data_IF_331647864971
#
_entry.id   IF_331647864971
#
_cell.length_a   1.000
_cell.length_b   1.000
_cell.length_c   1.000
_cell.angle_alpha   90.00
_cell.angle_beta   90.00
_cell.angle_gamma   90.00
#
_symmetry.space_group_name_H-M   'P 1'
#
loop_
_entity.id
_entity.type
_entity.pdbx_description
1 polymer ?
#
# COMPACT_ATOMS: atom_id res chain seq x y z
N UNK A 1 -23.21 -29.83 -36.76
CA UNK A 1 -24.04 -29.27 -35.12
C UNK A 1 -23.21 -28.46 -34.28
N UNK A 2 -22.09 -27.61 -34.61
CA UNK A 2 -21.28 -27.22 -33.64
C UNK A 2 -21.32 -25.78 -33.95
N UNK A 3 -22.32 -24.95 -33.59
CA UNK A 3 -22.29 -23.28 -33.94
C UNK A 3 -22.90 -23.15 -32.22
N UNK A 4 -21.91 -22.03 -31.63
CA UNK A 4 -22.48 -21.20 -30.99
C UNK A 4 -21.97 -22.29 -29.00
N UNK A 5 -20.71 -21.54 -29.07
CA UNK A 5 -19.92 -21.39 -27.88
C UNK A 5 -20.29 -19.57 -27.95
N UNK A 6 -20.86 -19.08 -27.96
CA UNK A 6 -20.75 -17.93 -27.63
C UNK A 6 -19.94 -17.46 -27.16
N UNK A 7 -19.25 -16.72 -27.46
CA UNK A 7 -17.47 -15.58 -26.60
C UNK A 7 -18.29 -14.81 -25.37
N UNK A 8 -19.24 -15.35 -24.68
CA UNK A 8 -18.90 -15.00 -22.99
C UNK A 8 -18.25 -15.47 -22.20
N UNK A 9 -17.43 -14.69 -21.32
CA UNK A 9 -17.00 -15.60 -20.17
C UNK A 9 -18.03 -16.02 -19.11
N UNK A 10 -18.18 -17.10 -18.73
CA UNK A 10 -19.07 -17.54 -18.09
C UNK A 10 -19.58 -17.00 -16.85
N UNK A 11 -18.51 -16.04 -16.14
CA UNK A 11 -18.44 -15.05 -15.41
C UNK A 11 -17.77 -13.99 -16.18
N UNK A 12 -18.93 -12.40 -15.62
CA UNK A 12 -17.70 -11.38 -15.83
C UNK A 12 -16.49 -10.95 -15.30
N UNK A 13 -15.70 -10.62 -15.45
CA UNK A 13 -14.41 -10.26 -14.51
C UNK A 13 -15.08 -9.37 -13.30
N UNK A 14 -15.84 -8.44 -13.52
CA UNK A 14 -16.73 -7.66 -12.39
C UNK A 14 -17.54 -8.47 -11.22
N UNK A 15 -18.15 -9.73 -11.69
CA UNK A 15 -18.68 -10.20 -10.94
C UNK A 15 -18.20 -11.21 -10.12
N UNK A 16 -17.11 -11.39 -10.36
CA UNK A 16 -15.97 -12.03 -9.18
C UNK A 16 -15.04 -11.66 -8.47
N UNK A 17 -15.09 -10.17 -8.74
CA UNK A 17 -14.68 -8.77 -8.37
C UNK A 17 -14.98 -8.42 -7.05
N UNK A 18 -16.67 -7.94 -7.33
CA UNK A 18 -17.50 -7.43 -6.61
C UNK A 18 -17.33 -8.15 -4.75
N UNK A 19 -17.24 -9.47 -4.68
CA UNK A 19 -17.37 -9.55 -3.43
C UNK A 19 -15.81 -10.07 -2.70
N UNK A 20 -15.07 -8.66 -2.48
CA UNK A 20 -14.13 -8.60 -1.14
C UNK A 20 -14.23 -9.72 -0.20
N UNK A 21 -15.10 -9.56 -0.05
CA UNK A 21 -15.37 -10.60 1.92
C UNK A 21 -15.08 -9.23 2.83
N UNK A 22 -14.38 -9.79 3.70
CA UNK A 22 -13.05 -9.56 5.23
C UNK A 22 -11.74 -9.07 3.99
N UNK A 23 -11.36 -7.56 3.88
CA UNK A 23 -10.07 -7.49 3.67
C UNK A 23 -9.41 -6.81 4.65
N UNK A 24 -8.19 -7.71 4.18
CA UNK A 24 -6.68 -6.99 5.36
C UNK A 24 -6.19 -5.75 3.85
N UNK A 25 -5.19 -4.88 4.67
CA UNK A 25 -4.40 -3.91 4.11
C UNK A 25 -3.26 -3.63 4.33
N UNK A 26 -1.92 -4.21 3.94
CA UNK A 26 -0.91 -3.92 4.21
C UNK A 26 -0.04 -2.84 3.51
N UNK A 27 0.31 -1.88 3.55
CA UNK A 27 0.65 -0.86 3.39
C UNK A 27 2.30 -1.05 3.51
N UNK A 28 3.12 -1.17 2.47
CA UNK A 28 4.87 -0.34 3.09
C UNK A 28 4.69 0.75 2.17
N UNK A 29 5.26 1.78 3.17
CA UNK A 29 4.88 2.75 3.63
C UNK A 29 6.24 3.15 2.83
N UNK A 30 7.78 2.75 2.60
CA UNK A 30 8.70 3.49 1.73
C UNK A 30 7.97 3.45 0.29
N UNK A 31 7.09 2.32 -0.17
CA UNK A 31 6.26 2.31 -1.51
C UNK A 31 6.05 3.21 -1.99
N UNK A 32 5.02 3.58 -1.07
CA UNK A 32 3.81 4.20 -1.33
C UNK A 32 4.42 5.61 -1.30
N UNK A 33 4.95 5.95 -0.26
CA UNK A 33 5.99 6.97 -0.45
C UNK A 33 6.57 7.83 -1.24
N UNK A 34 7.46 6.91 -2.31
CA UNK A 34 8.20 6.43 -3.38
C UNK A 34 7.27 6.95 -4.92
N UNK A 35 6.12 6.39 -4.39
CA UNK A 35 5.00 6.09 -5.69
C UNK A 35 4.44 7.37 -5.52
N UNK A 36 4.13 7.95 -4.48
CA UNK A 36 3.43 9.20 -4.50
C UNK A 36 4.40 10.89 -4.57
N UNK A 37 5.61 10.30 -4.57
CA UNK A 37 6.92 11.36 -4.97
C UNK A 37 6.96 11.18 -6.87
N UNK A 38 6.68 9.97 -7.14
CA UNK A 38 6.66 9.90 -8.77
C UNK A 38 5.53 10.63 -9.17
N UNK A 39 4.14 10.22 -8.53
CA UNK A 39 2.84 11.17 -9.24
C UNK A 39 3.02 12.28 -8.76
N UNK A 40 3.63 13.12 -7.95
CA UNK A 40 3.85 14.68 -7.64
C UNK A 40 2.48 15.07 -6.60
N UNK A 41 1.79 13.97 -5.88
CA UNK A 41 0.82 13.93 -5.43
C UNK A 41 1.24 13.84 -3.72
N UNK A 42 0.03 14.42 -2.95
CA UNK A 42 0.13 14.14 -1.65
C UNK A 42 -0.65 13.70 -1.22
N UNK A 43 -0.77 12.20 -0.56
CA UNK A 43 -1.75 11.31 0.29
C UNK A 43 -2.29 11.77 0.94
N UNK A 44 -3.85 11.52 1.08
CA UNK A 44 -4.73 11.61 2.10
C UNK A 44 -5.34 10.35 2.60
N UNK A 45 -4.52 10.18 3.90
CA UNK A 45 -4.60 8.47 4.19
C UNK A 45 -5.76 7.93 4.73
N UNK A 46 -6.68 9.11 4.72
CA UNK A 46 -8.23 9.04 5.19
C UNK A 46 -8.91 8.03 3.84
N UNK A 47 -8.67 9.14 3.13
CA UNK A 47 -9.66 8.73 2.08
C UNK A 47 -8.54 7.52 0.72
N UNK A 48 -7.39 7.01 1.10
CA UNK A 48 -6.79 6.23 1.08
C UNK A 48 -7.23 5.13 1.78
N UNK A 49 -7.54 4.54 2.75
CA UNK A 49 -8.14 3.98 3.74
C UNK A 49 -9.46 3.34 2.93
N UNK A 50 -10.34 4.44 2.69
CA UNK A 50 -11.48 4.26 2.54
C UNK A 50 -11.25 3.78 1.02
N UNK A 51 -10.97 3.77 -0.13
CA UNK A 51 -10.30 3.44 -1.34
C UNK A 51 -10.04 2.06 -1.30
N UNK A 52 -9.09 1.99 -0.77
CA UNK A 52 -8.16 0.37 -0.31
C UNK A 52 -9.55 -0.68 0.60
N UNK A 53 -10.47 0.09 1.37
CA UNK A 53 -11.39 -0.96 1.41
C UNK A 53 -12.73 -1.20 1.38
N UNK A 54 -12.78 -0.05 -0.14
CA UNK A 54 -13.82 -0.50 -0.94
C UNK A 54 -15.55 -0.63 -0.46
N UNK A 55 -15.85 -0.39 0.82
CA UNK A 55 -16.84 -0.89 1.26
C UNK A 55 -16.95 -2.60 1.59
N UNK A 56 -15.60 -3.30 1.50
CA UNK A 56 -15.60 -4.72 2.59
C UNK A 56 -15.68 -4.36 3.51
N UNK A 57 -15.93 -5.30 4.98
CA UNK A 57 -15.64 -5.68 6.10
C UNK A 57 -13.99 -5.69 6.09
N UNK A 58 -13.61 -4.50 6.65
CA UNK A 58 -12.15 -4.22 7.02
C UNK A 58 -11.70 -5.19 8.11
N UNK A 59 -10.85 -5.88 8.12
CA UNK A 59 -10.16 -6.73 9.40
C UNK A 59 -9.16 -6.11 9.98
N UNK A 60 -8.88 -5.31 8.99
CA UNK A 60 -7.19 -5.01 9.60
C UNK A 60 -6.62 -3.74 8.79
N UNK A 61 -5.84 -2.39 8.28
CA UNK A 61 -5.07 -2.02 8.11
C UNK A 61 -3.91 -1.80 8.72
N UNK A 62 -2.37 -2.29 8.15
CA UNK A 62 -1.06 -2.19 8.67
C UNK A 62 -0.71 -1.19 7.61
N UNK A 63 0.29 0.22 8.47
CA UNK A 63 0.83 0.57 7.73
C UNK A 63 2.40 0.82 8.28
N UNK A 64 3.71 -0.39 7.51
CA UNK A 64 4.92 -0.91 7.47
C UNK A 64 5.87 0.93 7.17
N UNK A 65 6.76 0.86 8.25
CA UNK A 65 7.45 2.13 8.15
C UNK A 65 8.60 1.91 9.01
N UNK A 66 10.02 3.16 8.20
CA UNK A 66 11.05 3.34 8.90
C UNK A 66 10.86 4.51 10.30
N UNK A 67 11.64 4.15 10.86
CA UNK A 67 11.17 5.74 12.00
C UNK A 67 12.89 6.11 12.08
N UNK A 68 12.58 7.45 11.76
CA UNK A 68 13.34 8.18 12.94
C UNK A 68 13.01 8.93 14.26
N UNK A 69 13.65 8.48 15.59
CA UNK A 69 13.20 8.87 16.36
C UNK A 69 13.08 10.12 16.76
N UNK A 70 14.25 11.02 16.43
CA UNK A 70 14.36 12.35 16.64
C UNK A 70 13.66 13.36 16.09
N UNK A 71 12.80 12.34 14.91
CA UNK A 71 11.82 12.96 14.04
C UNK A 71 10.27 13.40 14.23
N UNK A 72 10.23 14.24 15.07
CA UNK A 72 8.60 14.81 15.93
C UNK A 72 7.42 14.88 15.12
N UNK A 73 7.72 15.50 13.77
CA UNK A 73 6.91 15.52 12.88
C UNK A 73 6.26 14.14 12.24
N UNK A 74 7.24 13.29 12.04
CA UNK A 74 6.98 11.93 11.64
C UNK A 74 6.37 10.97 12.97
N UNK A 75 6.93 11.25 14.24
CA UNK A 75 6.03 10.63 15.36
C UNK A 75 4.95 11.21 15.28
N UNK A 76 4.43 12.48 15.21
CA UNK A 76 2.89 13.39 15.21
C UNK A 76 1.87 12.43 14.09
N UNK A 77 3.22 12.19 12.70
CA UNK A 77 2.18 11.31 11.60
C UNK A 77 1.87 10.03 11.89
N UNK A 78 2.46 9.28 12.86
CA UNK A 78 2.51 7.78 13.16
C UNK A 78 1.61 7.65 14.30
N UNK A 79 1.56 8.64 15.40
CA UNK A 79 0.55 8.72 16.02
C UNK A 79 -1.29 9.25 15.79
N UNK A 80 -1.46 9.96 14.86
CA UNK A 80 -2.20 10.30 14.22
C UNK A 80 -2.49 8.53 13.28
N UNK A 81 -1.76 8.18 12.89
CA UNK A 81 -2.26 7.28 11.69
C UNK A 81 -2.86 6.22 12.85
N UNK A 82 -2.22 5.82 13.77
CA UNK A 82 -2.72 4.84 14.96
C UNK A 82 -4.31 5.52 15.46
N UNK A 83 -4.10 6.43 15.31
CA UNK A 83 -5.53 6.81 15.83
C UNK A 83 -6.73 6.71 15.01
N UNK A 84 -6.16 6.51 13.68
CA UNK A 84 -7.07 7.14 12.43
C UNK A 84 -7.25 5.93 11.70
N UNK A 85 -7.35 4.70 12.43
CA UNK A 85 -7.66 3.40 11.70
C UNK A 85 -6.07 2.31 11.27
N UNK A 86 -5.27 2.77 11.35
CA UNK A 86 -4.09 2.17 10.94
C UNK A 86 -3.22 1.41 12.10
N UNK A 87 -2.22 0.08 11.86
CA UNK A 87 -1.86 -0.42 12.85
C UNK A 87 -0.60 -0.73 12.45
N UNK A 88 0.00 0.36 12.63
CA UNK A 88 1.55 0.95 12.28
C UNK A 88 2.62 0.21 12.72
N UNK A 89 3.30 -0.51 12.55
CA UNK A 89 4.44 -1.28 12.62
C UNK A 89 5.84 -0.33 11.65
N UNK A 90 6.98 0.05 13.28
CA UNK A 90 7.55 0.68 12.96
C UNK A 90 9.35 0.16 13.14
N UNK A 91 10.41 -0.08 12.57
CA UNK A 91 11.35 0.10 12.62
C UNK A 91 12.43 1.03 12.70
N UNK A 92 13.41 1.16 13.26
CA UNK A 92 14.24 2.13 13.60
C UNK A 92 15.31 2.19 12.34
N UNK A 93 15.30 3.34 11.54
CA UNK A 93 16.28 3.27 10.42
C UNK A 93 17.51 2.75 10.49
N UNK A 94 18.35 1.88 9.64
CA UNK A 94 19.38 2.20 9.86
C UNK A 94 20.12 2.52 8.93
N UNK A 95 21.63 3.56 9.46
CA UNK A 95 22.48 3.80 8.81
C UNK A 95 23.51 2.45 8.14
N UNK A 96 23.54 2.93 6.64
CA UNK A 96 24.18 1.97 6.19
C UNK A 96 25.77 2.51 5.94
N UNK A 97 26.79 1.81 4.96
CA UNK A 97 28.36 2.18 5.17
C UNK A 97 28.20 3.09 3.93
N UNK A 98 27.45 3.42 3.34
CA UNK A 98 27.02 4.45 2.38
C UNK A 98 26.48 5.92 2.78
N UNK A 99 26.24 6.03 3.88
CA UNK A 99 25.37 6.98 4.50
C UNK A 99 24.05 7.16 4.50
N UNK A 100 23.41 6.10 3.92
CA UNK A 100 21.97 6.61 3.66
C UNK A 100 21.15 5.64 4.68
N UNK A 101 20.11 5.95 5.23
CA UNK A 101 19.43 5.91 6.11
C UNK A 101 17.98 4.93 5.41
N UNK A 102 17.96 2.98 5.94
CA UNK A 102 16.91 2.78 5.30
C UNK A 102 16.12 1.72 6.15
N UNK A 103 15.11 1.31 6.12
CA UNK A 103 14.69 0.21 6.93
C UNK A 103 13.67 -0.42 6.21
N UNK A 104 13.91 -2.34 6.21
CA UNK A 104 13.25 -2.90 4.82
C UNK A 104 12.29 -3.72 6.23
N UNK A 105 11.00 -3.65 5.59
CA UNK A 105 10.06 -4.47 6.10
C UNK A 105 9.41 -5.28 5.58
N UNK A 106 10.19 -5.83 5.01
CA UNK A 106 9.64 -7.02 3.92
C UNK A 106 9.29 -8.53 4.60
N UNK A 107 9.62 -8.88 5.49
CA UNK A 107 9.97 -9.83 6.40
C UNK A 107 8.78 -9.46 6.88
N UNK A 108 8.60 -8.54 7.90
CA UNK A 108 7.18 -8.05 8.88
C UNK A 108 6.03 -8.10 7.91
N UNK A 109 5.94 -7.79 6.75
CA UNK A 109 4.77 -8.18 5.82
C UNK A 109 4.45 -9.59 5.41
N UNK A 110 5.52 -10.32 4.99
CA UNK A 110 4.99 -11.60 4.68
C UNK A 110 5.14 -12.32 5.65
N UNK A 111 5.11 -11.95 6.96
CA UNK A 111 4.97 -12.60 8.05
C UNK A 111 3.78 -12.34 8.53
N UNK A 112 3.09 -11.89 8.53
CA UNK A 112 1.46 -10.56 8.32
C UNK A 112 1.11 -11.23 7.54
N UNK A 113 1.02 -11.14 6.22
CA UNK A 113 0.65 -11.90 5.06
C UNK A 113 -0.08 -12.67 5.31
N UNK A 114 0.69 -14.30 5.88
CA UNK A 114 1.22 -15.44 6.28
C UNK A 114 -0.18 -15.65 7.33
N UNK A 115 0.35 -15.53 8.44
CA UNK A 115 -0.24 -14.99 9.92
C UNK A 115 -1.47 -15.09 9.90
N UNK A 116 -1.84 -14.20 8.86
CA UNK A 116 -3.60 -13.82 8.92
C UNK A 116 -4.04 -14.33 7.75
N UNK A 117 -3.93 -15.13 6.94
CA UNK A 117 -4.70 -15.79 5.56
C UNK A 117 -5.78 -16.13 5.87
N UNK A 118 -6.26 -17.23 7.02
CA UNK A 118 -7.09 -17.63 7.61
C UNK A 118 -8.47 -16.85 7.85
N UNK A 119 -7.98 -15.22 8.32
CA UNK A 119 -8.62 -14.25 8.58
C UNK A 119 -9.47 -13.59 7.54
N UNK A 120 -8.61 -13.10 6.23
CA UNK A 120 -9.29 -12.34 5.29
C UNK A 120 -9.66 -13.08 4.39
N UNK A 121 -10.49 -12.90 3.59
CA UNK A 121 -10.97 -12.86 2.01
C UNK A 121 -10.08 -12.63 1.15
N UNK A 122 -9.62 -11.29 0.97
CA UNK A 122 -8.74 -10.30 0.43
C UNK A 122 -7.61 -9.69 0.98
N UNK A 123 -6.28 -9.99 0.46
CA UNK A 123 -5.31 -9.27 0.93
C UNK A 123 -5.29 -8.08 0.10
N UNK A 124 -5.21 -6.39 0.14
CA UNK A 124 -4.23 -5.41 -0.39
C UNK A 124 -3.17 -5.55 -0.31
N UNK A 125 -2.49 -5.34 -0.75
CA UNK A 125 -1.02 -5.09 -0.95
C UNK A 125 -0.97 -3.92 -1.40
N UNK A 126 0.08 -2.78 -0.77
CA UNK A 126 0.35 -1.35 -1.48
C UNK A 126 1.83 -1.86 -1.44
N UNK A 127 2.71 -2.32 -2.63
CA UNK A 127 3.92 -2.41 -2.62
C UNK A 127 3.73 -2.69 -4.09
N UNK A 128 5.70 -2.43 -4.60
CA UNK A 128 5.77 -2.40 -5.98
C UNK A 128 6.73 -3.90 -5.80
N UNK A 129 7.60 -4.10 -4.74
CA UNK A 129 8.77 -5.24 -4.18
C UNK A 129 8.38 -6.84 -4.69
N UNK A 130 9.28 -6.76 -5.45
CA UNK A 130 9.41 -8.46 -5.84
C UNK A 130 10.11 -9.20 -4.77
N UNK A 131 10.03 -8.69 -3.66
CA UNK A 131 10.63 -9.67 -2.84
C UNK A 131 9.55 -10.48 -1.78
N UNK A 132 8.58 -9.45 -2.13
CA UNK A 132 7.11 -10.08 -1.48
C UNK A 132 6.29 -11.07 -2.06
N UNK A 133 6.70 -11.45 -3.65
CA UNK A 133 6.40 -11.99 -4.81
C UNK A 133 5.80 -13.74 -3.83
N UNK A 134 6.99 -14.41 -3.40
CA UNK A 134 6.55 -15.58 -2.79
C UNK A 134 5.42 -15.29 -1.92
N UNK A 135 5.46 -14.39 -0.83
CA UNK A 135 4.68 -14.64 -0.25
C UNK A 135 2.99 -14.40 -0.18
N UNK A 136 3.19 -13.59 -1.50
CA UNK A 136 1.66 -13.49 -1.91
C UNK A 136 1.40 -14.71 -2.54
N UNK A 137 2.06 -15.55 -3.60
CA UNK A 137 1.88 -16.80 -3.97
C UNK A 137 1.61 -17.60 -3.03
N UNK A 138 2.29 -17.27 -1.77
CA UNK A 138 1.78 -18.53 -1.09
C UNK A 138 0.57 -18.60 -0.13
N UNK A 139 -0.05 -17.26 0.03
CA UNK A 139 -1.18 -16.40 -0.05
C UNK A 139 -2.22 -17.00 -0.56
N UNK A 140 -1.87 -16.74 -1.54
CA UNK A 140 -3.01 -16.95 -3.24
C UNK A 140 -3.30 -18.25 -3.11
N UNK A 141 -2.37 -19.44 -2.67
CA UNK A 141 -2.24 -20.71 -3.07
C UNK A 141 -3.63 -21.26 -1.28
N UNK A 142 -3.41 -20.51 -0.61
CA UNK A 142 -4.37 -20.94 0.68
C UNK A 142 -5.63 -20.59 0.12
N UNK A 143 -5.71 -19.70 -0.94
CA UNK A 143 -7.07 -19.35 -1.52
C UNK A 143 -7.38 -18.12 -1.18
N UNK A 144 -6.82 -16.95 -0.52
CA UNK A 144 -7.14 -15.65 -0.22
C UNK A 144 -6.90 -14.66 -1.68
N UNK A 145 -7.77 -13.61 -1.97
CA UNK A 145 -7.32 -13.23 -3.16
C UNK A 145 -6.25 -11.96 -2.84
N UNK A 146 -5.45 -11.72 -4.07
CA UNK A 146 -4.99 -10.82 -3.59
C UNK A 146 -4.90 -9.78 -4.67
N UNK A 147 -4.69 -8.25 -3.96
CA UNK A 147 -4.37 -7.27 -4.90
C UNK A 147 -3.65 -6.51 -4.79
N UNK A 148 -2.91 -5.92 -5.55
CA UNK A 148 -1.05 -5.56 -5.83
C UNK A 148 -1.79 -3.57 -6.07
N UNK A 149 -0.95 -2.95 -5.50
CA UNK A 149 -1.43 -1.61 -5.39
C UNK A 149 -0.24 -1.24 -5.72
N UNK A 150 0.10 -0.30 -6.81
CA UNK A 150 1.49 0.55 -6.94
C UNK A 150 1.50 1.42 -8.23
N UNK A 151 2.93 1.67 -8.40
CA UNK A 151 3.02 2.70 -9.87
C UNK A 151 3.50 1.44 -10.57
N UNK A 152 3.32 1.38 -11.68
CA UNK A 152 3.48 0.47 -12.56
C UNK A 152 5.05 0.26 -13.22
N UNK A 153 5.34 1.54 -13.15
CA UNK A 153 7.11 2.15 -13.20
C UNK A 153 7.86 1.37 -12.39
N UNK A 154 6.87 1.24 -10.68
CA UNK A 154 8.03 0.69 -9.78
C UNK A 154 7.54 -0.56 -9.02
N UNK A 155 6.95 -1.56 -10.02
CA UNK A 155 6.31 -2.76 -9.73
C UNK A 155 7.02 -3.88 -10.62
N UNK A 156 7.92 -4.84 -9.88
CA UNK A 156 7.97 -6.10 -10.28
C UNK A 156 6.97 -6.62 -11.11
N UNK A 157 7.17 -7.37 -12.23
CA UNK A 157 6.49 -8.62 -13.13
C UNK A 157 6.38 -9.78 -12.34
N UNK A 158 7.56 -9.96 -11.44
CA UNK A 158 6.87 -11.37 -10.66
C UNK A 158 5.91 -10.98 -9.44
N UNK A 159 5.69 -9.97 -9.17
CA UNK A 159 4.72 -9.55 -8.09
C UNK A 159 3.53 -9.52 -8.87
N UNK A 160 3.23 -8.38 -9.95
CA UNK A 160 2.05 -8.46 -10.67
C UNK A 160 1.41 -9.95 -10.89
N UNK A 161 2.45 -10.89 -12.09
CA UNK A 161 2.02 -11.65 -12.09
C UNK A 161 1.39 -12.74 -11.40
N UNK A 162 1.88 -13.22 -9.94
CA UNK A 162 1.30 -13.72 -8.51
C UNK A 162 -0.04 -12.71 -8.00
N UNK A 163 -0.45 -11.85 -8.65
CA UNK A 163 -1.77 -11.02 -8.47
C UNK A 163 -2.91 -11.47 -8.75
N UNK A 164 -3.47 -11.63 -7.92
CA UNK A 164 -5.19 -12.21 -9.06
C UNK A 164 -5.87 -10.42 -9.32
N UNK A 165 -5.48 -9.21 -8.87
CA UNK A 165 -5.79 -8.19 -9.40
C UNK A 165 -4.28 -7.11 -9.52
N UNK A 166 -4.00 -6.07 -10.39
CA UNK A 166 -3.37 -4.81 -10.17
C UNK A 166 -4.16 -3.85 -10.23
N UNK A 167 -3.53 -2.57 -9.99
CA UNK A 167 -4.75 -1.79 -9.32
C UNK A 167 -3.23 -1.03 -9.72
N UNK A 168 -3.31 0.39 -10.30
CA UNK A 168 -2.34 1.19 -10.67
C UNK A 168 -2.81 2.29 -9.53
N UNK A 169 -1.69 2.97 -8.95
CA UNK A 169 -1.69 4.42 -8.24
C UNK A 169 -2.19 5.52 -9.04
N UNK A 170 -1.95 5.68 -10.23
CA UNK A 170 -2.28 6.67 -10.76
C UNK A 170 -3.81 6.47 -11.12
N UNK A 171 -4.07 5.41 -11.50
CA UNK A 171 -5.44 5.31 -11.47
C UNK A 171 -6.83 5.73 -10.95
N UNK A 172 -6.11 5.94 -9.52
CA UNK A 172 -7.22 6.08 -8.13
C UNK A 172 -6.58 7.39 -7.72
N UNK A 173 -5.13 8.11 -7.87
CA UNK A 173 -4.89 9.50 -7.65
C UNK A 173 -5.88 9.87 -7.05
N UNK A 174 -7.01 10.57 -7.69
CA UNK A 174 -7.78 11.64 -7.66
C UNK A 174 -8.78 11.57 -6.08
N UNK A 175 -8.79 9.93 -6.41
CA UNK A 175 -9.88 9.32 -5.03
C UNK A 175 -8.70 9.80 -3.92
N UNK A 176 -7.55 9.18 -4.27
CA UNK A 176 -6.65 9.20 -2.49
C UNK A 176 -5.68 10.96 -2.04
N UNK A 177 -5.79 11.86 -3.27
CA UNK A 177 -4.92 12.96 -3.05
C UNK A 177 -5.63 13.45 -1.98
N UNK A 178 -5.08 14.81 -1.48
CA UNK A 178 -5.32 15.67 -0.51
C UNK A 178 -5.56 16.87 -1.72
N UNK A 179 -7.21 17.21 -1.61
CA UNK A 179 -7.69 18.03 -1.92
C UNK A 179 -7.51 19.60 -1.52
N UNK A 180 -6.64 20.29 -2.25
CA UNK A 180 -6.29 21.95 -1.78
C UNK A 180 -7.70 22.80 -1.25
N UNK A 181 -8.47 22.59 -0.40
CA UNK A 181 -8.66 23.62 0.38
C UNK A 181 -8.83 24.92 -0.01
N UNK A 182 -8.78 25.94 -0.47
CA UNK A 182 -8.65 27.33 -0.60
C UNK A 182 -8.49 27.66 1.33
N UNK A 183 -7.79 28.06 1.71
CA UNK A 183 -7.25 28.83 3.14
C UNK A 183 -8.30 28.11 4.42
N UNK A 184 -7.83 27.21 4.96
CA UNK A 184 -7.59 26.82 6.38
C UNK A 184 -6.55 26.35 7.13
N UNK A 185 -5.25 27.20 7.38
CA UNK A 185 -4.01 26.26 8.15
C UNK A 185 -4.07 24.56 8.31
N UNK A 186 -3.24 23.60 7.50
CA UNK A 186 -3.04 22.66 7.62
C UNK A 186 -1.44 22.10 6.92
N UNK A 187 -0.58 23.39 6.76
CA UNK A 187 0.91 23.25 6.24
C UNK A 187 1.80 22.48 6.74
N UNK A 188 1.47 21.50 7.81
CA UNK A 188 2.36 21.57 8.82
C UNK A 188 3.13 19.95 8.79
N UNK A 189 1.80 19.07 8.07
CA UNK A 189 2.09 17.58 8.29
C UNK A 189 2.47 17.20 6.33
N UNK A 190 2.98 17.96 6.21
CA UNK A 190 3.03 17.20 4.51
C UNK A 190 4.96 16.65 4.73
N UNK A 191 4.74 14.88 4.43
CA UNK A 191 5.80 14.10 4.25
C UNK A 191 7.21 15.06 3.45
N UNK A 192 6.94 15.84 2.60
CA UNK A 192 7.59 16.42 1.88
C UNK A 192 8.54 17.50 2.18
N UNK A 193 8.42 17.99 3.13
CA UNK A 193 8.68 18.71 4.50
C UNK A 193 10.08 18.00 5.55
N UNK A 194 9.99 16.59 5.58
CA UNK A 194 10.83 15.67 6.27
C UNK A 194 11.78 15.03 5.46
N UNK A 195 11.91 15.72 4.50
CA UNK A 195 13.10 15.29 3.21
C UNK A 195 13.60 16.43 2.84
N UNK A 196 13.39 17.45 2.43
CA UNK A 196 14.00 18.80 2.35
C UNK A 196 15.75 19.40 3.43
N UNK A 197 15.81 18.45 4.73
CA UNK A 197 16.88 18.57 5.44
C UNK A 197 17.45 17.79 4.71
N UNK A 198 17.92 17.51 3.48
CA UNK A 198 18.95 17.10 3.05
C UNK A 198 20.35 18.39 2.66
N UNK A 199 21.19 19.08 3.77
CA UNK A 199 22.14 19.46 2.88
C UNK A 199 22.73 19.44 1.44
N UNK A 200 22.71 20.97 0.81
CA UNK A 200 23.73 20.44 -0.33
C UNK A 200 25.16 20.91 0.09
N UNK A 201 25.71 19.83 0.19
CA UNK A 201 27.28 19.92 0.77
C UNK A 201 28.05 19.76 -1.09
N UNK A 202 28.81 20.93 -1.25
CA UNK A 202 29.37 21.62 -2.47
C UNK A 202 28.75 21.78 -3.35
#
# INVERSE_FOLDING_TARGET
MWDNFDSDPVFPPEQVLENRGRVAIFIDGSNLFYAALQLGVEIDYTKLLYRLTAGAKLLRAFFYTGVDRTNEKQQGFLLWMRRNGYRVIAKDLVQLPDGSKKANLDVEIAVDLMALVDYYDTAVLVSGDGDLAYAVDAVSYRGARIEVVSLRSMTSDSLINVADRYIDLDQIREDIQKTRKSNLTYDAFSPYHLIENRDPEE
#
